data_IF_851846267156
#
_entry.id   IF_851846267156
#
_cell.length_a   1.000
_cell.length_b   1.000
_cell.length_c   1.000
_cell.angle_alpha   90.00
_cell.angle_beta   90.00
_cell.angle_gamma   90.00
#
_symmetry.space_group_name_H-M   'P 1'
#
loop_
_entity.id
_entity.type
_entity.pdbx_description
1 polymer ?
#
# COMPACT_ATOMS: atom_id res chain seq x y z
N UNK A 1 12.24 4.95 17.26
CA UNK A 1 12.68 5.81 16.48
C UNK A 1 11.02 6.21 15.78
N UNK A 2 10.55 7.27 15.32
CA UNK A 2 9.64 7.38 14.90
C UNK A 2 9.69 6.83 13.67
N UNK A 3 8.42 5.99 13.13
CA UNK A 3 8.67 5.79 11.40
C UNK A 3 8.66 7.45 10.54
N UNK A 4 8.86 6.70 9.24
CA UNK A 4 9.30 7.84 8.14
C UNK A 4 7.97 7.51 7.24
N UNK A 5 7.66 8.40 6.16
CA UNK A 5 6.96 8.27 5.28
C UNK A 5 7.85 7.88 4.21
N UNK A 6 7.72 7.20 3.11
CA UNK A 6 8.33 7.03 1.96
C UNK A 6 8.43 7.91 0.62
N UNK A 7 7.01 9.08 1.17
CA UNK A 7 7.67 10.35 0.48
C UNK A 7 7.79 11.66 1.50
N UNK A 8 9.25 12.08 1.55
CA UNK A 8 9.17 13.13 2.60
C UNK A 8 8.73 14.28 1.80
N UNK A 9 7.66 14.70 1.50
CA UNK A 9 7.30 16.45 0.91
C UNK A 9 7.34 17.33 2.09
N UNK A 10 7.42 18.23 1.67
CA UNK A 10 7.43 19.18 2.96
C UNK A 10 5.88 20.03 3.54
N UNK A 11 5.13 19.71 2.33
CA UNK A 11 3.72 20.14 2.40
C UNK A 11 3.57 18.94 3.37
N UNK A 12 3.62 17.78 3.43
CA UNK A 12 3.21 16.62 4.29
C UNK A 12 3.43 17.05 5.62
N UNK A 13 5.16 17.25 5.45
CA UNK A 13 5.72 17.44 6.95
C UNK A 13 5.02 18.86 7.88
N UNK A 14 4.46 19.94 6.93
CA UNK A 14 4.15 20.65 7.60
C UNK A 14 2.75 20.57 8.26
N UNK A 15 1.96 19.85 7.62
CA UNK A 15 0.62 19.20 7.73
C UNK A 15 0.61 18.57 8.93
N UNK A 16 1.63 17.69 8.86
CA UNK A 16 2.06 16.91 10.36
C UNK A 16 2.57 17.86 11.90
N UNK A 17 3.23 18.72 11.44
CA UNK A 17 3.63 19.34 12.44
C UNK A 17 2.66 20.58 12.59
N UNK A 18 1.57 20.95 12.16
CA UNK A 18 0.59 21.91 12.38
C UNK A 18 -0.85 21.34 13.09
N UNK A 19 -0.63 19.70 12.30
CA UNK A 19 -1.60 18.89 13.74
C UNK A 19 -1.40 18.80 14.78
N UNK A 20 0.05 18.10 14.71
CA UNK A 20 0.98 18.32 16.34
C UNK A 20 0.66 19.53 17.09
N UNK A 21 1.15 21.03 16.67
CA UNK A 21 0.69 22.07 16.81
C UNK A 21 -0.76 22.41 17.61
N UNK A 22 -1.66 21.93 16.86
CA UNK A 22 -3.07 21.62 17.32
C UNK A 22 -3.44 20.81 18.43
N UNK A 23 -2.68 20.06 18.75
CA UNK A 23 -3.25 18.98 19.79
C UNK A 23 -3.39 19.70 21.56
N UNK A 24 -2.56 20.73 21.61
CA UNK A 24 -2.46 21.41 22.91
C UNK A 24 -3.69 21.86 22.84
N UNK A 25 -5.02 22.47 21.94
CA UNK A 25 -6.03 22.94 22.02
C UNK A 25 -6.85 22.18 22.10
N UNK A 26 -6.74 20.62 22.01
CA UNK A 26 -7.38 19.68 22.42
C UNK A 26 -7.41 18.85 23.71
N UNK A 27 -6.36 18.89 24.67
CA UNK A 27 -5.56 18.62 25.50
C UNK A 27 -4.40 19.35 25.95
N UNK A 28 -4.91 20.71 27.45
CA UNK A 28 -3.86 21.19 27.43
C UNK A 28 -2.69 20.82 27.82
N UNK A 29 -2.89 19.42 28.69
CA UNK A 29 -1.69 18.47 28.87
C UNK A 29 -0.64 18.44 27.56
N UNK A 30 -0.91 18.50 26.84
CA UNK A 30 0.29 18.07 25.59
C UNK A 30 0.37 19.28 24.80
N UNK A 31 1.40 19.88 25.78
CA UNK A 31 2.62 21.01 25.05
C UNK A 31 3.59 20.02 25.08
N UNK A 32 4.22 20.36 23.58
CA UNK A 32 5.33 20.08 23.02
C UNK A 32 6.29 21.48 22.78
N UNK A 33 7.26 20.90 22.71
CA UNK A 33 8.39 22.18 22.06
C UNK A 33 8.36 22.02 20.73
N UNK A 34 8.98 23.29 19.78
CA UNK A 34 9.01 22.60 18.82
C UNK A 34 10.08 21.61 18.05
N UNK A 35 11.39 21.59 18.99
CA UNK A 35 12.33 20.42 18.57
C UNK A 35 11.45 19.04 19.08
N UNK A 36 10.39 18.83 19.79
CA UNK A 36 9.72 17.77 19.53
C UNK A 36 8.46 17.59 18.55
N UNK A 37 7.95 18.65 18.16
CA UNK A 37 7.43 18.69 16.86
C UNK A 37 7.90 18.15 15.86
N UNK A 38 9.55 18.62 15.42
CA UNK A 38 9.69 18.30 14.59
C UNK A 38 10.99 17.24 14.35
N UNK A 39 10.73 16.23 15.53
CA UNK A 39 11.32 15.20 16.00
C UNK A 39 9.80 13.97 15.42
N UNK A 40 8.57 14.21 16.22
CA UNK A 40 8.03 13.67 15.69
C UNK A 40 6.86 13.73 14.38
N UNK A 41 7.10 14.80 13.65
CA UNK A 41 6.13 15.12 12.69
C UNK A 41 6.60 14.00 11.57
N UNK A 42 7.53 13.14 10.94
CA UNK A 42 7.85 12.41 9.92
C UNK A 42 7.12 11.45 10.47
N UNK A 43 7.00 10.91 11.86
CA UNK A 43 5.94 9.53 12.19
C UNK A 43 4.41 10.74 12.07
N UNK A 44 3.81 11.35 12.41
CA UNK A 44 2.71 11.49 11.51
C UNK A 44 2.41 12.08 10.32
N UNK A 45 3.51 12.01 9.59
CA UNK A 45 3.34 12.22 7.90
C UNK A 45 3.52 10.92 7.59
N UNK A 46 3.31 9.49 8.39
CA UNK A 46 3.65 8.33 7.54
C UNK A 46 2.10 8.24 8.18
N UNK A 47 1.53 8.37 8.99
CA UNK A 47 -0.05 8.57 9.39
C UNK A 47 -0.55 8.64 8.19
N UNK A 48 -0.38 10.07 7.88
CA UNK A 48 -1.36 10.70 6.48
C UNK A 48 -0.39 10.11 5.48
N UNK A 49 0.22 9.94 4.49
CA UNK A 49 0.52 9.02 3.67
C UNK A 49 -0.34 7.45 3.70
N UNK A 50 -0.68 6.98 4.91
CA UNK A 50 -1.57 5.84 4.80
C UNK A 50 -2.84 6.47 4.95
N UNK A 51 -3.19 7.49 4.39
CA UNK A 51 -4.87 7.45 4.10
C UNK A 51 -5.19 8.04 5.50
N UNK A 52 -4.69 7.81 6.77
CA UNK A 52 -5.02 8.00 7.90
C UNK A 52 -5.96 9.30 8.05
N UNK A 53 -7.43 9.96 8.69
CA UNK A 53 -7.55 11.10 8.60
C UNK A 53 -7.34 11.91 9.78
N UNK A 54 -7.18 13.02 9.99
CA UNK A 54 -6.47 14.28 10.45
C UNK A 54 -7.31 13.63 11.95
N UNK A 55 -8.43 13.80 11.57
CA UNK A 55 -9.27 13.32 13.20
C UNK A 55 -8.78 11.83 13.91
N UNK A 56 -8.91 11.03 12.99
CA UNK A 56 -8.34 9.61 13.71
C UNK A 56 -7.21 9.88 14.73
N UNK A 57 -5.80 10.46 13.23
CA UNK A 57 -4.76 10.68 14.27
C UNK A 57 -5.23 11.73 15.43
N UNK A 58 -5.71 12.47 15.54
CA UNK A 58 -6.01 13.46 16.93
C UNK A 58 -6.20 12.44 17.88
N UNK A 59 -7.65 11.67 17.51
CA UNK A 59 -8.39 11.00 18.77
C UNK A 59 -7.23 9.76 19.29
N UNK A 60 -6.75 9.21 18.32
CA UNK A 60 -5.65 8.27 18.76
C UNK A 60 -4.25 8.56 19.33
N UNK A 61 -4.13 10.10 19.56
CA UNK A 61 -2.84 10.74 20.18
C UNK A 61 -3.66 11.40 21.34
N UNK A 62 -4.61 11.76 21.50
CA UNK A 62 -5.67 12.19 22.55
C UNK A 62 -6.34 11.64 24.12
N UNK A 63 -7.02 10.12 23.01
CA UNK A 63 -7.32 9.40 23.62
C UNK A 63 -6.97 8.33 24.70
N UNK A 64 -7.54 8.40 26.16
CA UNK A 64 -6.99 7.46 27.34
C UNK A 64 -5.50 7.99 28.01
N UNK A 65 -5.77 9.41 28.07
CA UNK A 65 -4.24 10.33 28.23
C UNK A 65 -4.18 9.62 29.71
N UNK A 66 -2.90 8.73 29.96
CA UNK A 66 -2.23 8.83 31.78
C UNK A 66 -2.53 10.06 32.39
N UNK A 67 -2.44 9.75 33.99
CA UNK A 67 -3.30 10.91 34.71
C UNK A 67 -2.26 10.34 36.07
N UNK A 68 -0.99 10.90 36.16
CA UNK A 68 -0.74 12.54 35.34
C UNK A 68 0.38 12.59 34.66
N UNK A 69 0.45 13.43 33.43
CA UNK A 69 1.15 13.20 32.54
C UNK A 69 2.40 13.76 32.88
N UNK A 70 3.47 12.80 32.73
CA UNK A 70 4.75 13.41 33.03
C UNK A 70 5.49 13.65 31.78
N UNK A 71 5.18 12.71 30.63
CA UNK A 71 6.30 13.03 29.65
C UNK A 71 5.79 12.86 28.33
N UNK A 72 4.75 13.81 27.38
CA UNK A 72 4.13 14.06 26.58
C UNK A 72 4.35 13.53 25.21
N UNK A 73 5.99 14.16 25.00
CA UNK A 73 6.77 13.23 23.72
C UNK A 73 6.99 12.29 23.68
N UNK A 74 7.60 12.14 24.53
CA UNK A 74 7.01 9.96 24.66
C UNK A 74 6.48 9.57 24.56
N UNK A 75 4.99 10.23 25.19
CA UNK A 75 3.82 9.36 25.23
C UNK A 75 3.70 9.06 23.57
N UNK A 76 3.50 10.38 22.82
CA UNK A 76 3.05 10.36 21.77
C UNK A 76 4.27 9.74 21.03
N UNK A 77 5.53 9.63 21.28
CA UNK A 77 6.52 8.93 20.19
C UNK A 77 5.85 7.58 19.82
N UNK A 78 5.81 7.05 21.05
CA UNK A 78 4.89 5.48 21.48
C UNK A 78 3.90 5.31 20.86
N UNK A 79 2.65 6.16 21.12
CA UNK A 79 1.53 6.04 20.11
C UNK A 79 1.92 5.70 18.51
N UNK A 80 2.65 7.07 17.90
CA UNK A 80 2.59 7.18 16.28
C UNK A 80 3.28 5.64 16.26
N UNK A 81 3.82 5.38 17.10
CA UNK A 81 4.41 4.09 16.28
C UNK A 81 3.94 2.96 16.43
N UNK A 82 2.89 2.51 17.74
CA UNK A 82 2.20 1.44 17.83
C UNK A 82 1.00 1.38 17.50
N UNK A 83 0.22 2.48 17.11
CA UNK A 83 -0.85 2.67 16.79
C UNK A 83 -1.02 3.13 15.13
N UNK A 84 0.05 2.86 14.45
CA UNK A 84 0.35 3.48 13.25
C UNK A 84 -0.45 2.21 12.19
N UNK A 85 -1.67 2.38 11.65
CA UNK A 85 -2.22 1.66 11.02
C UNK A 85 -1.34 0.61 9.73
N UNK A 86 -1.74 -0.14 9.13
CA UNK A 86 -0.82 -0.87 8.35
C UNK A 86 -1.00 0.24 7.37
N UNK A 87 0.14 -0.27 6.41
CA UNK A 87 -0.52 0.39 4.84
C UNK A 87 -1.08 -0.07 4.17
N UNK A 88 -2.17 0.17 3.40
CA UNK A 88 -3.18 0.31 2.65
C UNK A 88 -2.60 -0.25 1.37
N UNK A 89 -3.24 -1.84 1.17
CA UNK A 89 -2.96 -2.66 -0.22
C UNK A 89 -3.13 -1.67 -1.29
N UNK A 90 -2.30 -1.26 -1.87
CA UNK A 90 -2.46 -0.24 -3.03
C UNK A 90 -3.49 -0.53 -4.49
N UNK A 91 -4.13 -0.02 -4.80
CA UNK A 91 -4.79 -0.68 -6.31
C UNK A 91 -3.98 -1.63 -6.98
N UNK A 92 -2.25 -1.66 -7.19
CA UNK A 92 -1.49 -3.00 -7.68
C UNK A 92 -1.72 -4.32 -6.57
N UNK A 93 -1.55 -3.97 -5.47
CA UNK A 93 -2.12 -5.48 -4.68
C UNK A 93 -2.86 -6.30 -4.80
N UNK A 94 -4.21 -5.45 -5.16
CA UNK A 94 -5.38 -5.94 -5.20
C UNK A 94 -5.36 -6.76 -7.04
N UNK A 95 -4.99 -6.36 -7.69
CA UNK A 95 -4.96 -6.93 -9.16
C UNK A 95 -4.58 -8.38 -7.97
N UNK A 96 -4.85 -9.42 -8.61
CA UNK A 96 -5.28 -10.60 -8.88
C UNK A 96 -3.30 -11.52 -9.15
N UNK A 97 -2.67 -12.08 -8.40
CA UNK A 97 -1.49 -12.17 -8.67
C UNK A 97 -1.10 -13.08 -10.02
N UNK A 98 -0.86 -12.52 -11.15
CA UNK A 98 -0.29 -13.04 -11.99
C UNK A 98 -0.01 -13.97 -12.41
N UNK A 99 -0.64 -15.09 -12.33
CA UNK A 99 -0.35 -16.61 -11.65
C UNK A 99 1.02 -16.56 -13.05
N UNK A 100 2.19 -16.97 -12.54
CA UNK A 100 2.82 -17.65 -13.74
C UNK A 100 2.83 -18.80 -14.25
N UNK A 101 2.66 -18.46 -15.50
CA UNK A 101 2.04 -19.56 -16.46
C UNK A 101 1.34 -20.34 -17.05
N UNK A 102 -0.27 -19.58 -17.04
CA UNK A 102 -1.47 -20.12 -17.46
C UNK A 102 -0.95 -19.73 -19.19
N UNK A 103 -0.27 -21.17 -19.74
CA UNK A 103 -0.06 -21.33 -21.17
C UNK A 103 -1.18 -21.42 -21.78
N UNK A 104 -1.74 -20.63 -22.33
CA UNK A 104 -3.17 -20.92 -22.92
C UNK A 104 -2.85 -21.02 -24.29
N UNK A 105 -3.09 -22.01 -25.19
CA UNK A 105 -2.45 -22.92 -26.15
C UNK A 105 -4.49 -22.39 -26.96
N UNK A 106 -4.05 -21.83 -27.75
CA UNK A 106 -5.10 -21.25 -28.61
C UNK A 106 -5.82 -21.96 -29.45
N UNK A 107 -7.15 -21.88 -29.92
CA UNK A 107 -8.13 -22.99 -30.36
C UNK A 107 -7.63 -22.24 -32.15
N UNK A 108 -7.65 -23.10 -33.03
CA UNK A 108 -7.50 -22.66 -33.93
C UNK A 108 -8.28 -23.72 -35.37
N UNK A 109 -8.86 -23.50 -36.37
CA UNK A 109 -9.10 -24.58 -37.21
C UNK A 109 -8.11 -24.62 -38.31
N UNK A 110 -8.61 -25.73 -39.19
CA UNK A 110 -6.87 -26.23 -40.08
C UNK A 110 -7.38 -25.89 -41.25
N UNK A 111 -6.42 -25.59 -42.12
CA UNK A 111 -6.83 -24.71 -43.14
C UNK A 111 -6.87 -25.75 -44.50
N UNK A 112 -7.39 -26.90 -44.16
CA UNK A 112 -6.89 -27.92 -44.76
C UNK A 112 -8.50 -28.41 -44.81
N UNK A 113 -9.47 -29.21 -43.25
CA UNK A 113 -10.24 -29.66 -43.57
C UNK A 113 -11.30 -29.14 -42.41
N UNK A 114 -10.70 -27.66 -42.27
CA UNK A 114 -11.13 -26.48 -41.37
C UNK A 114 -12.05 -27.53 -39.61
N UNK A 115 -10.88 -28.83 -39.26
CA UNK A 115 -11.18 -29.28 -38.23
C UNK A 115 -10.83 -28.67 -37.15
N UNK A 116 -11.33 -28.05 -36.13
CA UNK A 116 -11.04 -27.31 -34.90
C UNK A 116 -10.01 -28.14 -33.93
N UNK A 117 -8.64 -27.19 -33.73
CA UNK A 117 -7.59 -28.25 -33.20
C UNK A 117 -6.78 -27.32 -32.09
N UNK A 118 -6.07 -27.49 -31.66
CA UNK A 118 -5.51 -26.66 -29.98
C UNK A 118 -3.86 -27.10 -30.84
N UNK A 119 -3.22 -25.68 -30.78
CA UNK A 119 -1.94 -25.40 -31.03
C UNK A 119 -1.38 -24.26 -31.02
N UNK A 120 0.31 -24.21 -30.74
CA UNK A 120 0.77 -23.29 -30.36
C UNK A 120 1.19 -21.89 -31.34
N UNK A 121 1.13 -22.91 -32.45
CA UNK A 121 1.28 -21.90 -33.79
C UNK A 121 0.53 -22.39 -35.02
N UNK A 122 0.41 -21.20 -35.65
CA UNK A 122 -0.91 -21.99 -36.64
C UNK A 122 -0.23 -23.11 -38.15
N UNK A 123 -1.30 -23.99 -38.50
CA UNK A 123 -0.48 -25.37 -39.25
C UNK A 123 -1.96 -25.90 -39.33
N UNK A 124 -1.84 -27.45 -39.69
CA UNK A 124 -2.72 -28.34 -40.01
C UNK A 124 -2.62 -28.84 -38.91
N UNK A 125 -3.94 -29.76 -38.61
CA UNK A 125 -4.26 -30.52 -38.06
C UNK A 125 -3.38 -31.97 -37.93
N UNK A 126 -2.93 -33.33 -36.76
CA UNK A 126 -2.49 -33.76 -36.65
C UNK A 126 -2.98 -35.22 -37.73
N UNK A 127 -3.89 -34.96 -38.61
CA UNK A 127 -4.68 -35.92 -39.21
C UNK A 127 -3.98 -35.73 -40.78
N UNK A 128 -3.85 -34.26 -41.55
CA UNK A 128 -3.38 -33.38 -42.20
C UNK A 128 -1.91 -33.56 -42.28
N UNK A 129 -1.23 -33.43 -41.31
CA UNK A 129 0.11 -33.52 -41.12
C UNK A 129 0.54 -34.89 -41.48
N UNK A 130 0.09 -35.72 -40.71
CA UNK A 130 0.09 -36.54 -41.20
C UNK A 130 -0.02 -37.88 -42.97
N UNK A 131 -1.15 -36.97 -43.11
CA UNK A 131 -0.76 -37.72 -44.81
C UNK A 131 -0.04 -36.66 -45.12
N UNK A 132 0.76 -35.32 -44.75
CA UNK A 132 1.62 -34.99 -45.70
C UNK A 132 2.84 -35.78 -45.49
N UNK A 133 3.12 -36.14 -44.29
CA UNK A 133 4.33 -36.62 -44.17
C UNK A 133 3.98 -38.58 -45.02
N UNK A 134 3.31 -38.57 -44.63
CA UNK A 134 3.20 -40.21 -45.99
C UNK A 134 3.34 -39.82 -47.23
N UNK A 135 3.38 -38.95 -47.90
CA UNK A 135 3.24 -38.31 -48.97
C UNK A 135 4.53 -37.77 -49.48
N UNK A 136 5.30 -37.55 -48.28
CA UNK A 136 6.43 -37.20 -48.82
C UNK A 136 7.78 -38.70 -49.00
#
# INVERSE_FOLDING_TARGET
>A
PVPRPATDTPELLRAAGALLADLRRLSPQLVLSERDIATLAPGVATWLERDAHPDTIRHALTADLPVPLRHPAKLLRHRITTLLPPPLPGAHDLAPPQRPGVIVIPFQNCDRCDRAFRSRHPGHCRDCRAETQAAA
#
